data_IF_256006113441
#
_entry.id   IF_256006113441
#
_cell.length_a   1.000
_cell.length_b   1.000
_cell.length_c   1.000
_cell.angle_alpha   90.00
_cell.angle_beta   90.00
_cell.angle_gamma   90.00
#
_symmetry.space_group_name_H-M   'P 1'
#
loop_
_entity.id
_entity.type
_entity.pdbx_description
1 polymer ?
#
# COMPACT_ATOMS: atom_id res chain seq x y z
N UNK A 1 -12.94 -22.30 22.94
CA UNK A 1 -13.52 -21.44 22.94
C UNK A 1 -14.02 -20.67 21.98
N UNK A 2 -14.85 -19.95 21.82
CA UNK A 2 -15.66 -19.46 20.11
C UNK A 2 -14.65 -17.93 20.15
N UNK A 3 -13.93 -17.43 19.31
CA UNK A 3 -13.80 -15.96 19.54
C UNK A 3 -15.09 -15.15 18.33
N UNK A 4 -15.02 -14.24 18.37
CA UNK A 4 -16.05 -13.75 17.75
C UNK A 4 -15.43 -12.20 17.77
N UNK A 5 -15.74 -11.40 16.64
CA UNK A 5 -15.46 -10.10 15.99
C UNK A 5 -15.21 -8.77 17.02
N UNK A 6 -16.50 -9.63 17.99
CA UNK A 6 -16.52 -8.50 18.59
C UNK A 6 -15.52 -8.41 19.81
N UNK A 7 -14.17 -9.61 19.81
CA UNK A 7 -13.18 -9.23 20.50
C UNK A 7 -11.73 -8.36 20.28
N UNK A 8 -12.23 -8.18 18.91
CA UNK A 8 -11.01 -7.34 17.66
C UNK A 8 -11.34 -5.67 18.63
N UNK A 9 -12.40 -5.26 18.89
CA UNK A 9 -12.77 -3.90 19.58
C UNK A 9 -12.88 -4.09 21.20
N UNK A 10 -12.30 -5.39 21.73
CA UNK A 10 -12.70 -5.59 23.47
C UNK A 10 -12.00 -4.42 24.12
N UNK A 11 -10.31 -3.83 23.74
CA UNK A 11 -9.85 -3.14 24.17
C UNK A 11 -9.07 -2.31 22.97
N UNK A 12 -9.26 -0.70 23.78
CA UNK A 12 -9.00 0.31 22.71
C UNK A 12 -7.68 0.04 21.87
N UNK A 13 -6.65 -0.56 22.22
CA UNK A 13 -5.43 -1.10 22.17
C UNK A 13 -5.80 -2.04 20.54
N UNK A 14 -6.05 -3.03 20.98
CA UNK A 14 -6.94 -3.71 19.88
C UNK A 14 -7.89 -3.26 18.50
N UNK A 15 -8.42 -2.15 19.35
CA UNK A 15 -9.40 -1.19 18.21
C UNK A 15 -8.51 -0.19 17.55
N UNK A 16 -7.47 0.22 17.63
CA UNK A 16 -6.27 1.09 17.19
C UNK A 16 -5.48 0.13 15.90
N UNK A 17 -5.15 -0.87 16.56
CA UNK A 17 -4.55 -1.98 15.87
C UNK A 17 -5.49 -2.17 14.25
N UNK A 18 -6.61 -2.59 14.86
CA UNK A 18 -7.54 -2.90 13.67
C UNK A 18 -7.67 -1.76 12.63
N UNK A 19 -8.17 -0.73 13.48
CA UNK A 19 -8.25 0.27 12.18
C UNK A 19 -7.00 0.92 11.50
N UNK A 20 -6.24 0.54 12.24
CA UNK A 20 -4.99 1.37 11.03
C UNK A 20 -4.76 -0.14 10.10
N UNK A 21 -4.96 -1.33 10.65
CA UNK A 21 -4.74 -2.01 9.74
C UNK A 21 -6.05 -1.98 8.71
N UNK A 22 -7.04 -1.50 8.83
CA UNK A 22 -8.06 -1.43 7.93
C UNK A 22 -7.87 -0.78 7.27
N UNK A 23 -7.14 0.57 7.47
CA UNK A 23 -7.42 1.60 6.87
C UNK A 23 -5.82 1.45 5.65
N UNK A 24 -4.88 0.75 6.17
CA UNK A 24 -3.72 0.14 5.44
C UNK A 24 -4.06 -0.47 4.15
N UNK A 25 -4.83 -1.19 4.36
CA UNK A 25 -5.20 -2.50 3.26
C UNK A 25 -6.27 -1.74 2.64
N UNK A 26 -7.29 -0.86 2.73
CA UNK A 26 -7.83 -0.16 2.07
C UNK A 26 -7.01 0.86 1.12
N UNK A 27 -6.19 1.54 1.46
CA UNK A 27 -5.80 2.68 0.96
C UNK A 27 -4.78 2.06 -0.03
N UNK A 28 -3.84 0.94 0.23
CA UNK A 28 -3.00 0.47 -0.63
C UNK A 28 -3.68 -0.06 -1.61
N UNK A 29 -4.87 -0.72 -1.01
CA UNK A 29 -5.76 -1.70 -2.76
C UNK A 29 -6.33 -0.40 -3.43
N UNK A 30 -6.65 0.62 -2.77
CA UNK A 30 -7.44 1.80 -3.66
C UNK A 30 -6.41 2.29 -4.80
N UNK A 31 -4.87 1.91 -4.40
CA UNK A 31 -4.06 3.33 -4.86
C UNK A 31 -3.40 2.34 -5.95
N UNK A 32 -3.25 0.68 -5.96
CA UNK A 32 -2.64 -0.30 -6.29
C UNK A 32 -3.67 -0.69 -7.40
N UNK A 33 -4.83 -0.94 -6.99
CA UNK A 33 -5.73 -1.11 -8.08
C UNK A 33 -6.08 -0.38 -9.40
N UNK A 34 -6.55 0.66 -8.58
CA UNK A 34 -6.64 1.79 -9.74
C UNK A 34 -5.85 1.98 -10.86
N UNK A 35 -4.64 2.01 -10.06
CA UNK A 35 -3.34 1.85 -11.23
C UNK A 35 -3.14 0.94 -12.23
N UNK A 36 -3.70 -0.50 -11.59
CA UNK A 36 -3.79 -1.64 -12.20
C UNK A 36 -5.09 -1.64 -13.58
N UNK A 37 -6.04 -1.33 -12.80
CA UNK A 37 -6.83 -1.46 -14.04
C UNK A 37 -7.11 -0.07 -15.18
N UNK A 38 -6.29 0.89 -14.92
CA UNK A 38 -5.76 1.99 -15.91
C UNK A 38 -4.62 1.39 -16.32
N UNK A 39 -4.11 0.56 -16.32
CA UNK A 39 -2.41 0.09 -16.96
C UNK A 39 -2.79 -0.04 -19.10
N UNK A 40 -4.09 0.24 -19.31
CA UNK A 40 -4.30 -0.27 -20.67
C UNK A 40 -3.64 1.82 -21.46
N UNK A 41 -4.01 2.32 -20.38
CA UNK A 41 -3.52 3.86 -20.81
C UNK A 41 -2.19 4.10 -20.69
N UNK A 42 -1.23 3.10 -20.27
CA UNK A 42 0.04 3.28 -19.98
C UNK A 42 0.69 3.12 -21.38
N UNK A 43 1.55 3.78 -21.27
CA UNK A 43 2.67 3.58 -22.98
C UNK A 43 3.57 2.23 -23.23
N UNK A 44 3.43 1.53 -23.92
CA UNK A 44 3.97 0.31 -24.44
C UNK A 44 2.59 -0.94 -24.04
N UNK A 45 3.17 -1.77 -24.37
CA UNK A 45 2.17 -2.93 -24.36
C UNK A 45 1.89 -3.44 -22.77
N UNK A 46 0.69 -3.25 -22.82
CA UNK A 46 -0.11 -4.33 -21.47
C UNK A 46 0.41 -5.53 -20.43
N UNK A 47 0.98 -6.37 -21.88
CA UNK A 47 1.97 -7.38 -21.20
C UNK A 47 2.91 -6.88 -20.66
N UNK A 48 3.90 -6.63 -21.22
CA UNK A 48 5.63 -6.04 -20.99
C UNK A 48 5.75 -5.35 -19.94
N UNK A 49 4.09 -4.28 -19.55
CA UNK A 49 4.39 -3.97 -18.07
C UNK A 49 3.96 -4.37 -17.50
N UNK A 50 2.88 -5.79 -17.26
CA UNK A 50 2.58 -6.93 -16.44
C UNK A 50 3.72 -7.55 -15.62
N UNK A 51 4.67 -7.72 -16.90
CA UNK A 51 5.67 -8.75 -16.73
C UNK A 51 7.03 -7.51 -15.95
N UNK A 52 6.98 -6.42 -16.35
CA UNK A 52 7.64 -5.57 -15.22
C UNK A 52 7.40 -5.22 -13.89
N UNK A 53 6.01 -5.36 -14.05
CA UNK A 53 5.11 -5.25 -12.65
C UNK A 53 5.89 -6.70 -11.49
N UNK A 54 5.72 -7.64 -12.51
CA UNK A 54 5.62 -9.16 -11.77
C UNK A 54 7.39 -9.37 -11.15
N UNK A 55 8.20 -9.00 -12.40
CA UNK A 55 9.45 -9.04 -11.65
C UNK A 55 10.00 -8.08 -10.62
N UNK A 56 9.69 -6.82 -10.48
CA UNK A 56 9.73 -6.02 -9.89
C UNK A 56 9.24 -6.06 -8.24
N UNK A 57 8.15 -6.24 -8.52
CA UNK A 57 7.43 -7.17 -7.27
C UNK A 57 8.02 -8.18 -6.44
N UNK A 58 8.51 -8.96 -7.46
CA UNK A 58 9.44 -10.60 -6.58
C UNK A 58 10.77 -9.91 -6.53
N UNK A 59 11.76 -9.02 -7.01
CA UNK A 59 12.80 -8.13 -6.59
C UNK A 59 12.55 -7.98 -5.38
N UNK A 60 12.24 -7.00 -5.32
CA UNK A 60 11.38 -5.82 -4.27
C UNK A 60 11.62 -6.66 -2.98
N UNK A 61 10.43 -7.27 -3.08
CA UNK A 61 10.42 -8.56 -1.60
C UNK A 61 11.04 -9.20 -1.62
N UNK A 62 12.23 -10.01 -2.55
CA UNK A 62 13.41 -10.38 -2.34
C UNK A 62 14.06 -9.51 -0.73
N UNK A 63 14.44 -8.64 -1.84
CA UNK A 63 15.37 -7.30 -1.42
C UNK A 63 14.91 -6.92 0.08
N UNK A 64 13.55 -6.80 0.44
CA UNK A 64 12.94 -6.77 1.86
C UNK A 64 13.57 -7.47 2.81
N UNK A 65 12.79 -8.83 2.25
CA UNK A 65 13.62 -9.99 2.76
C UNK A 65 14.90 -10.01 3.43
N UNK A 66 15.63 -10.59 2.70
CA UNK A 66 17.02 -9.97 2.74
C UNK A 66 17.57 -8.78 3.93
N UNK A 67 16.89 -7.87 3.53
CA UNK A 67 16.84 -6.79 4.75
C UNK A 67 16.74 -6.84 5.97
N UNK A 68 15.30 -7.69 5.87
CA UNK A 68 14.86 -7.85 6.85
C UNK A 68 15.59 -8.74 8.07
N UNK A 69 16.02 -9.89 7.45
CA UNK A 69 17.03 -10.84 8.04
C UNK A 69 18.27 -9.95 8.34
N UNK A 70 18.82 -9.46 7.60
CA UNK A 70 20.31 -8.85 7.79
C UNK A 70 20.69 -7.68 8.91
N UNK A 71 19.71 -6.65 8.84
CA UNK A 71 19.28 -5.65 9.95
C UNK A 71 18.70 -5.87 10.85
N UNK A 72 18.48 -6.00 12.57
CA UNK A 72 17.91 -5.96 13.18
C UNK A 72 17.06 -4.34 13.41
N UNK A 73 18.06 -3.21 12.59
CA UNK A 73 17.32 -1.72 13.09
C UNK A 73 16.52 -1.65 11.92
N UNK A 74 16.35 -2.07 11.53
CA UNK A 74 15.04 -2.30 10.14
C UNK A 74 13.74 -2.88 10.49
N UNK A 75 13.31 -2.06 11.33
CA UNK A 75 11.42 -2.68 11.66
C UNK A 75 10.89 -2.41 11.13
N UNK A 76 9.60 -2.89 11.12
CA UNK A 76 8.40 -2.78 10.62
C UNK A 76 7.75 -1.56 10.11
N UNK A 77 7.89 -0.46 11.08
CA UNK A 77 7.45 0.75 10.52
C UNK A 77 8.42 1.72 9.62
N UNK A 78 9.49 1.24 9.61
CA UNK A 78 10.89 1.83 8.70
C UNK A 78 10.26 1.13 7.65
N UNK A 79 10.01 -0.26 7.12
CA UNK A 79 9.79 -0.47 6.01
C UNK A 79 8.63 -0.14 5.38
N UNK A 80 7.25 0.07 5.94
CA UNK A 80 6.19 0.88 5.81
C UNK A 80 6.42 1.91 5.22
N UNK A 81 7.50 2.81 6.24
CA UNK A 81 7.53 4.25 5.71
C UNK A 81 8.56 4.58 4.08
N UNK A 82 9.31 3.35 4.26
CA UNK A 82 10.23 3.65 3.75
C UNK A 82 9.56 2.95 1.61
N UNK A 83 8.32 2.21 1.78
CA UNK A 83 7.65 1.41 0.53
C UNK A 83 6.55 3.02 0.07
N UNK A 84 6.45 3.69 1.42
CA UNK A 84 5.16 4.62 1.20
C UNK A 84 5.93 5.98 0.42
N UNK A 85 6.73 6.57 1.26
CA UNK A 85 8.01 7.46 0.75
C UNK A 85 8.14 7.00 -0.99
N UNK A 86 8.85 5.99 -0.75
CA UNK A 86 8.91 5.99 -2.74
C UNK A 86 7.65 6.09 -3.60
N UNK A 87 6.52 5.57 -3.04
CA UNK A 87 5.18 5.77 -3.88
C UNK A 87 4.98 7.21 -3.87
N UNK A 88 5.08 7.85 -3.03
CA UNK A 88 4.58 9.69 -2.63
C UNK A 88 5.54 10.08 -3.72
N UNK A 89 6.96 10.47 -3.81
CA UNK A 89 8.22 10.17 -4.88
C UNK A 89 6.90 10.43 -6.48
N UNK A 90 6.97 8.77 -6.61
CA UNK A 90 6.69 8.68 -8.06
C UNK A 90 5.18 9.52 -7.84
N UNK A 91 4.31 9.64 -7.03
CA UNK A 91 3.47 10.23 -7.46
C UNK A 91 3.46 11.46 -7.96
N UNK A 92 4.46 12.05 -6.94
CA UNK A 92 4.82 13.16 -7.21
C UNK A 92 5.00 14.20 -8.57
N UNK A 93 6.21 13.05 -8.70
CA UNK A 93 6.75 13.15 -9.88
C UNK A 93 5.72 13.22 -11.55
N UNK A 94 4.66 12.23 -11.24
CA UNK A 94 3.60 11.91 -12.20
C UNK A 94 2.80 13.42 -12.07
N UNK A 95 2.58 13.76 -11.26
CA UNK A 95 1.49 14.95 -10.89
C UNK A 95 2.64 16.02 -11.64
N UNK A 96 3.72 16.68 -11.20
CA UNK A 96 4.53 17.70 -11.86
C UNK A 96 4.64 17.59 -13.03
N UNK A 97 4.86 16.43 -13.92
CA UNK A 97 4.62 15.92 -15.42
C UNK A 97 3.07 16.33 -15.93
N UNK A 98 2.25 16.33 -15.07
CA UNK A 98 0.69 16.52 -15.63
C UNK A 98 0.29 17.95 -15.59
N UNK A 99 1.09 18.68 -14.87
CA UNK A 99 0.23 20.79 -14.45
C UNK A 99 1.46 20.97 -15.47
N UNK A 100 2.72 20.60 -15.70
CA UNK A 100 3.33 21.08 -17.20
C UNK A 100 2.92 20.88 -18.26
N UNK A 101 2.52 19.44 -18.26
CA UNK A 101 1.83 19.38 -20.07
C UNK A 101 2.69 18.85 -20.12
N UNK A 102 3.70 18.28 -20.01
CA UNK A 102 5.04 17.27 -20.92
C UNK A 102 5.08 15.63 -20.87
N UNK A 103 3.07 15.21 -20.79
CA UNK A 103 3.17 14.34 -20.30
C UNK A 103 3.53 13.19 -21.58
N UNK A 104 3.64 14.03 -23.16
CA UNK A 104 3.78 13.04 -24.34
C UNK A 104 5.42 13.36 -24.51
N UNK A 105 6.08 13.39 -23.81
CA UNK A 105 7.41 13.72 -23.74
C UNK A 105 7.89 12.92 -22.64
N UNK A 106 7.44 13.23 -21.29
CA UNK A 106 7.89 11.97 -19.86
C UNK A 106 7.21 10.72 -20.47
N UNK A 107 6.31 10.12 -21.22
CA UNK A 107 6.03 9.23 -21.42
C UNK A 107 6.32 7.91 -20.61
N UNK A 108 7.46 7.49 -21.19
CA UNK A 108 8.64 6.31 -20.25
C UNK A 108 8.55 6.50 -19.02
N UNK A 109 9.06 8.42 -18.48
CA UNK A 109 8.63 8.35 -17.04
C UNK A 109 7.66 7.94 -16.16
N UNK A 110 6.45 8.40 -16.90
CA UNK A 110 5.22 8.39 -16.02
C UNK A 110 4.57 6.93 -15.85
N UNK A 111 5.50 5.58 -16.92
CA UNK A 111 4.85 4.45 -17.30
C UNK A 111 6.16 3.40 -15.91
N UNK A 112 7.71 3.76 -15.94
CA UNK A 112 8.12 3.44 -14.92
C UNK A 112 7.99 3.90 -13.17
N UNK A 113 7.46 5.01 -13.62
CA UNK A 113 6.53 5.52 -11.89
C UNK A 113 5.63 4.73 -11.49
N UNK A 114 4.80 4.26 -12.42
CA UNK A 114 3.46 3.65 -12.26
C UNK A 114 3.73 2.52 -11.79
N UNK A 115 4.84 1.52 -12.95
CA UNK A 115 4.98 0.40 -12.55
C UNK A 115 5.87 0.26 -10.86
N UNK A 116 6.76 1.19 -11.16
CA UNK A 116 7.10 1.26 -9.38
C UNK A 116 5.90 1.69 -8.32
N UNK A 117 5.13 1.88 -8.54
CA UNK A 117 3.92 2.55 -7.55
C UNK A 117 3.25 0.87 -7.22
N UNK A 118 2.98 0.44 -8.31
CA UNK A 118 2.44 -0.83 -8.13
C UNK A 118 3.10 -1.83 -7.90
N UNK A 119 4.32 -1.68 -8.35
CA UNK A 119 5.43 -3.21 -7.49
C UNK A 119 6.28 -2.81 -5.86
N UNK A 120 5.85 -1.38 -5.25
CA UNK A 120 5.84 -1.00 -4.13
C UNK A 120 4.82 -1.25 -3.19
N UNK A 121 3.53 -1.11 -3.73
CA UNK A 121 2.62 -1.70 -2.85
C UNK A 121 2.25 -3.04 -2.32
N UNK A 122 3.00 -3.83 -3.04
CA UNK A 122 3.39 -5.16 -2.36
C UNK A 122 4.28 -5.35 -1.34
N UNK A 123 4.75 -4.64 -1.24
CA UNK A 123 6.01 -4.17 0.22
C UNK A 123 5.01 -3.53 1.19
N UNK A 124 4.34 -2.78 1.01
CA UNK A 124 3.57 -2.61 1.96
C UNK A 124 2.40 -3.43 2.48
N UNK A 125 2.01 -4.32 1.62
CA UNK A 125 1.11 -5.05 2.00
C UNK A 125 1.54 -6.67 2.48
N UNK A 126 2.99 -6.64 2.52
CA UNK A 126 3.62 -8.04 2.87
C UNK A 126 4.45 -6.62 4.54
N UNK A 127 4.11 -5.58 4.68
CA UNK A 127 4.65 -5.22 6.08
C UNK A 127 3.45 -5.00 6.98
N UNK A 128 2.11 -4.90 6.31
CA UNK A 128 1.01 -4.71 7.17
C UNK A 128 0.50 -6.32 7.38
N UNK A 129 1.04 -7.38 6.67
CA UNK A 129 0.77 -8.60 6.66
C UNK A 129 1.28 -9.37 8.14
N UNK A 130 2.75 -8.92 8.33
CA UNK A 130 3.81 -9.44 8.80
C UNK A 130 3.25 -8.46 10.39
N UNK A 131 2.62 -7.32 10.19
CA UNK A 131 2.60 -6.64 11.95
C UNK A 131 1.05 -6.62 11.82
N UNK A 132 0.29 -7.22 11.66
CA UNK A 132 -0.49 -8.12 11.70
C UNK A 132 -0.28 -9.37 12.64
N UNK A 133 0.67 -10.12 11.68
CA UNK A 133 1.02 -11.43 12.41
C UNK A 133 1.31 -11.19 14.16
N UNK A 134 2.17 -10.13 14.50
CA UNK A 134 2.84 -9.67 15.51
C UNK A 134 1.99 -9.39 16.30
N UNK A 135 1.26 -8.42 15.77
CA UNK A 135 0.50 -7.51 17.19
C UNK A 135 -1.06 -8.49 17.58
N UNK A 136 -1.48 -9.55 16.88
CA UNK A 136 -2.44 -9.77 17.29
C UNK A 136 -2.30 -11.02 17.49
N UNK A 137 -2.83 -11.52 19.08
CA UNK A 137 -2.62 -12.93 19.65
C UNK A 137 -3.21 -13.95 18.80
N UNK A 138 -2.70 -14.97 18.79
CA UNK A 138 -2.90 -15.91 17.85
C UNK A 138 -4.78 -16.69 17.56
N UNK A 139 -5.04 -16.54 19.15
CA UNK A 139 -6.57 -16.89 18.88
C UNK A 139 -7.71 -15.73 17.91
N UNK A 140 -7.09 -14.42 17.93
CA UNK A 140 -7.81 -13.54 16.93
C UNK A 140 -7.21 -12.79 15.90
N UNK A 141 -6.16 -13.22 15.77
CA UNK A 141 -5.52 -13.08 14.46
C UNK A 141 -6.03 -13.35 13.15
N UNK A 142 -6.40 -14.43 12.56
CA UNK A 142 -7.01 -15.15 11.67
C UNK A 142 -8.41 -14.05 11.53
N UNK A 143 -9.39 -13.84 12.66
CA UNK A 143 -10.39 -13.04 12.47
C UNK A 143 -10.01 -11.18 12.27
N UNK A 144 -9.13 -10.71 12.58
CA UNK A 144 -8.20 -9.54 12.24
C UNK A 144 -7.88 -9.37 10.84
N UNK A 145 -7.38 -10.17 10.48
CA UNK A 145 -6.90 -10.69 8.94
C UNK A 145 -8.05 -10.75 7.91
N UNK A 146 -9.01 -11.47 8.43
CA UNK A 146 -10.39 -11.31 7.44
C UNK A 146 -11.40 -10.33 7.47
N UNK A 147 -11.19 -9.84 8.96
CA UNK A 147 -11.67 -8.20 8.51
C UNK A 147 -11.30 -7.44 7.86
N UNK A 148 -9.76 -7.32 8.09
CA UNK A 148 -9.04 -6.28 7.25
C UNK A 148 -9.18 -6.52 5.72
N UNK A 149 -9.35 -8.10 5.32
CA UNK A 149 -9.58 -8.23 3.94
C UNK A 149 -10.87 -7.68 3.44
N UNK A 150 -11.95 -7.70 3.97
CA UNK A 150 -13.42 -7.08 3.73
C UNK A 150 -13.13 -5.35 3.45
N UNK A 151 -12.66 -4.53 3.79
CA UNK A 151 -12.02 -3.49 3.76
C UNK A 151 -10.84 -3.97 2.60
N UNK A 152 -10.43 -4.30 2.14
CA UNK A 152 -9.10 -4.35 0.63
C UNK A 152 -10.31 -4.68 -0.26
N UNK A 153 -11.41 -5.47 -0.01
CA UNK A 153 -12.16 -6.02 -1.24
C UNK A 153 -13.37 -4.50 -1.68
N UNK A 154 -13.42 -3.73 -0.70
CA UNK A 154 -13.93 -2.47 -0.73
C UNK A 154 -13.42 -1.74 -1.81
N UNK A 155 -12.16 -1.57 -1.60
CA UNK A 155 -11.35 -0.86 -2.05
C UNK A 155 -10.95 -0.74 -3.26
N UNK A 156 -11.02 -2.44 -3.84
CA UNK A 156 -10.94 -2.88 -4.97
C UNK A 156 -12.06 -2.16 -5.92
N UNK A 157 -13.23 -2.92 -5.26
CA UNK A 157 -14.85 -2.40 -5.92
C UNK A 157 -14.47 -0.77 -6.09
N UNK A 158 -13.61 -0.10 -5.47
CA UNK A 158 -13.97 1.76 -5.70
C UNK A 158 -12.77 2.12 -6.45
N UNK A 159 -11.74 1.72 -6.94
CA UNK A 159 -10.71 1.61 -7.28
C UNK A 159 -10.85 2.51 -8.91
N UNK A 160 -11.61 1.88 -9.57
CA UNK A 160 -11.61 2.58 -11.18
C UNK A 160 -12.58 3.78 -11.46
N UNK A 161 -13.45 4.23 -9.98
CA UNK A 161 -13.88 5.27 -9.45
C UNK A 161 -12.94 6.50 -9.23
N UNK A 162 -11.90 6.01 -8.87
CA UNK A 162 -10.59 7.02 -8.80
C UNK A 162 -10.34 7.64 -10.01
N UNK A 163 -10.16 6.80 -11.29
CA UNK A 163 -9.91 8.12 -12.24
C UNK A 163 -10.90 8.44 -13.31
N UNK A 164 -11.87 8.64 -12.88
CA UNK A 164 -13.22 9.26 -13.07
C UNK A 164 -13.14 11.00 -13.02
N UNK A 165 -12.16 10.97 -11.62
CA UNK A 165 -11.30 12.68 -10.67
C UNK A 165 -10.51 13.22 -12.24
N UNK A 166 -10.09 12.38 -13.53
CA UNK A 166 -9.26 12.70 -14.25
C UNK A 166 -10.09 13.53 -14.90
N UNK A 167 -11.45 12.82 -15.48
CA UNK A 167 -12.33 14.41 -15.96
C UNK A 167 -12.21 14.95 -16.11
N UNK A 168 -12.16 15.84 -14.57
CA UNK A 168 -12.48 17.34 -13.78
C UNK A 168 -10.72 17.89 -14.07
N UNK A 169 -10.13 17.06 -13.62
CA UNK A 169 -8.43 17.77 -13.78
C UNK A 169 -7.33 16.59 -13.93
N UNK A 170 -6.57 16.23 -14.75
CA UNK A 170 -5.73 15.15 -15.36
C UNK A 170 -5.15 14.93 -14.03
N UNK A 171 -4.12 15.54 -13.37
CA UNK A 171 -2.91 15.45 -12.50
C UNK A 171 -4.05 14.94 -10.78
N UNK A 172 -5.58 15.16 -11.04
CA UNK A 172 -6.57 15.07 -9.69
C UNK A 172 -6.40 14.13 -9.17
N UNK A 173 -6.61 12.47 -9.80
CA UNK A 173 -6.49 11.11 -9.26
C UNK A 173 -5.24 11.04 -8.68
N UNK A 174 -3.98 11.31 -9.21
CA UNK A 174 -3.02 11.24 -8.69
C UNK A 174 -2.55 12.36 -7.56
N UNK A 175 -2.99 13.30 -7.61
CA UNK A 175 -2.92 14.31 -6.37
C UNK A 175 -3.44 13.36 -4.73
N UNK A 176 -5.09 12.95 -5.15
CA UNK A 176 -5.74 12.15 -4.25
C UNK A 176 -4.91 10.69 -4.04
N UNK A 177 -4.30 10.26 -4.73
CA UNK A 177 -3.16 9.00 -4.13
C UNK A 177 -2.31 9.46 -3.20
N UNK A 178 -1.97 10.76 -3.44
CA UNK A 178 -0.46 10.97 -2.71
C UNK A 178 -0.92 11.43 -1.53
N UNK A 179 -1.68 12.17 -1.08
CA UNK A 179 -2.68 12.69 -0.18
C UNK A 179 -2.95 11.60 0.31
N UNK A 180 -3.97 10.41 0.47
CA UNK A 180 -4.07 9.46 0.81
C UNK A 180 -2.76 8.09 1.59
N UNK A 181 -1.98 8.44 0.22
CA UNK A 181 -0.19 7.84 1.13
C UNK A 181 0.10 8.61 2.21
N UNK A 182 0.36 9.67 1.75
CA UNK A 182 0.79 10.64 3.23
C UNK A 182 -0.49 10.11 4.33
N UNK A 183 -1.67 10.40 4.56
CA UNK A 183 -2.50 9.57 5.42
C UNK A 183 -2.21 8.91 6.19
N UNK A 184 -1.89 7.22 5.22
CA UNK A 184 -2.06 6.13 5.33
C UNK A 184 -0.26 5.57 6.24
N UNK A 185 0.35 6.44 5.60
CA UNK A 185 1.75 6.59 6.28
C UNK A 185 1.90 7.43 7.76
N UNK A 186 1.36 8.19 7.71
CA UNK A 186 1.39 8.96 9.16
C UNK A 186 0.25 8.49 9.79
N UNK A 187 -0.85 7.72 9.83
CA UNK A 187 -1.48 6.93 10.72
C UNK A 187 -1.09 5.38 10.90
N UNK A 188 -0.65 4.88 10.20
CA UNK A 188 0.40 3.52 10.90
C UNK A 188 1.29 3.95 11.47
N UNK A 189 2.09 5.15 11.07
CA UNK A 189 2.86 5.51 12.17
C UNK A 189 2.71 5.99 13.54
N UNK A 190 1.75 6.22 13.75
CA UNK A 190 0.89 7.07 15.06
C UNK A 190 0.37 5.77 15.70
N UNK A 191 -0.18 5.12 14.95
CA UNK A 191 -1.21 4.04 15.46
C UNK A 191 -0.37 2.53 16.18
N UNK A 192 0.54 1.90 15.36
CA UNK A 192 1.40 1.19 15.25
C UNK A 192 2.59 0.96 16.12
N UNK A 193 2.77 0.27 17.41
CA UNK A 193 4.08 0.24 18.12
C UNK A 193 5.15 -0.46 16.43
N UNK A 194 6.45 -0.13 17.31
CA UNK A 194 7.31 -1.15 16.94
C UNK A 194 7.54 -2.55 17.01
N UNK A 195 7.07 -3.45 16.26
CA UNK A 195 6.94 -4.71 16.45
C UNK A 195 8.20 -5.99 16.56
N UNK A 196 9.11 -5.45 15.79
CA UNK A 196 10.50 -6.41 15.07
C UNK A 196 10.92 -6.56 16.85
N UNK A 197 11.36 -7.81 17.30
CA UNK A 197 12.22 -8.40 18.40
C UNK A 197 10.99 -8.29 20.14
N UNK A 198 10.02 -8.08 19.42
CA UNK A 198 9.06 -7.79 20.88
C UNK A 198 8.08 -9.61 21.10
N UNK A 199 8.23 -9.68 22.51
CA UNK A 199 7.70 -10.85 22.31
C UNK A 199 6.54 -11.43 21.83
N UNK A 200 5.80 -12.41 21.18
CA UNK A 200 4.46 -12.72 20.49
C UNK A 200 3.88 -12.68 21.78
N UNK A 201 2.68 -11.87 21.22
CA UNK A 201 1.53 -11.75 22.35
C UNK A 201 0.23 -13.06 22.25
#
# INVERSE_FOLDING_TARGET
>A
KKYTYFHLFSTWTLFRYTLAICVSYFITALVSYSLLFNMEKLSGSIYMNTVFIGLLRYSLNLIGALFDFKFMWLGRKKLHMTAWLEMIFAVFTITLIHVFHREREYSNVIRWMIVSIVAASSEVFLAIGITTGELFPTCVRTLAYSFAQLYLRAAVVLSPQLFLLSEFWNPLPYLVMGILAIVDMLFFHFSVPETKGQPLV
#
